data_IF_197083038589
#
_entry.id   IF_197083038589
#
_cell.length_a   1.000
_cell.length_b   1.000
_cell.length_c   1.000
_cell.angle_alpha   90.00
_cell.angle_beta   90.00
_cell.angle_gamma   90.00
#
_symmetry.space_group_name_H-M   'P 1'
#
loop_
_entity.id
_entity.type
_entity.pdbx_description
1 polymer ?
#
# COMPACT_ATOMS: atom_id res chain seq x y z
N UNK A 1 -13.15 22.83 -24.44
CA UNK A 1 -13.76 23.25 -23.08
C UNK A 1 -12.66 23.00 -22.15
N UNK A 2 -12.01 23.84 -21.35
CA UNK A 2 -10.86 23.20 -20.63
C UNK A 2 -11.74 22.66 -19.18
N UNK A 3 -10.52 22.43 -18.30
CA UNK A 3 -10.53 21.35 -17.05
C UNK A 3 -11.48 22.51 -15.70
N UNK A 4 -11.25 23.70 -15.95
CA UNK A 4 -11.39 24.71 -15.29
C UNK A 4 -12.56 25.18 -15.35
N UNK A 5 -13.26 25.46 -16.47
CA UNK A 5 -14.61 25.66 -16.90
C UNK A 5 -15.45 24.64 -16.95
N UNK A 6 -14.96 23.49 -16.97
CA UNK A 6 -15.94 22.49 -16.41
C UNK A 6 -16.30 22.51 -14.96
N UNK A 7 -15.05 22.61 -14.39
CA UNK A 7 -15.28 23.36 -12.25
C UNK A 7 -16.05 24.21 -12.23
N UNK A 8 -15.92 25.14 -12.62
CA UNK A 8 -16.59 26.58 -12.96
C UNK A 8 -18.13 26.41 -13.19
N UNK A 9 -18.51 25.75 -14.23
CA UNK A 9 -20.03 25.46 -14.81
C UNK A 9 -20.92 24.40 -13.42
N UNK A 10 -19.78 23.46 -13.02
CA UNK A 10 -20.41 22.51 -12.07
C UNK A 10 -20.51 23.01 -10.59
N UNK A 11 -19.87 23.86 -10.53
CA UNK A 11 -19.50 24.59 -9.05
C UNK A 11 -18.57 23.11 -8.50
N UNK A 12 -17.79 22.92 -8.87
CA UNK A 12 -16.70 21.53 -8.00
C UNK A 12 -15.61 22.18 -7.79
N UNK A 13 -15.73 22.14 -6.13
CA UNK A 13 -14.55 22.94 -5.12
C UNK A 13 -13.07 22.24 -6.02
N UNK A 14 -13.07 20.43 -6.23
CA UNK A 14 -11.96 20.06 -6.45
C UNK A 14 -12.41 19.18 -7.89
N UNK A 15 -11.36 18.06 -8.66
CA UNK A 15 -11.45 17.21 -9.25
C UNK A 15 -12.20 16.63 -8.95
N UNK A 16 -13.18 15.84 -9.94
CA UNK A 16 -14.03 14.94 -9.29
C UNK A 16 -13.52 13.50 -9.51
N UNK A 17 -12.55 13.54 -10.57
CA UNK A 17 -12.15 12.10 -10.57
C UNK A 17 -10.57 11.88 -10.78
N UNK A 18 -9.97 12.42 -9.66
CA UNK A 18 -8.53 12.75 -9.43
C UNK A 18 -8.22 10.87 -8.58
N UNK A 19 -7.14 10.41 -8.71
CA UNK A 19 -6.65 9.45 -8.44
C UNK A 19 -6.35 9.76 -7.03
N UNK A 20 -6.57 11.07 -6.05
CA UNK A 20 -6.10 11.09 -5.03
C UNK A 20 -7.68 11.33 -3.98
N UNK A 21 -8.50 10.13 -4.72
CA UNK A 21 -9.76 10.04 -3.61
C UNK A 21 -9.17 9.81 -2.29
N UNK A 22 -9.60 10.28 -1.44
CA UNK A 22 -9.70 9.67 -0.09
C UNK A 22 -10.66 8.60 0.27
N UNK A 23 -9.89 7.06 1.04
CA UNK A 23 -10.43 6.26 1.35
C UNK A 23 -12.14 6.21 1.92
N UNK A 24 -12.04 7.11 2.39
CA UNK A 24 -13.41 7.65 2.49
C UNK A 24 -14.37 7.98 1.98
N UNK A 25 -14.11 8.81 0.87
CA UNK A 25 -14.81 9.02 -0.01
C UNK A 25 -15.19 8.04 -1.04
N UNK A 26 -15.06 6.94 -1.07
CA UNK A 26 -15.26 5.49 -1.77
C UNK A 26 -16.89 5.29 -1.57
N UNK A 27 -17.16 5.01 -2.64
CA UNK A 27 -18.39 4.34 -2.84
C UNK A 27 -18.40 2.55 -1.98
N UNK A 28 -19.39 2.43 -0.69
CA UNK A 28 -19.09 1.25 -0.16
C UNK A 28 -19.87 0.11 -0.64
N UNK A 29 -19.48 -0.25 -1.93
CA UNK A 29 -20.04 -1.45 -2.90
C UNK A 29 -19.49 -2.41 -1.93
N UNK A 30 -20.85 -3.35 -1.67
CA UNK A 30 -20.51 -4.87 -0.96
C UNK A 30 -19.27 -5.60 -1.34
N UNK A 31 -18.82 -5.73 -2.95
CA UNK A 31 -17.90 -6.32 -3.25
C UNK A 31 -16.29 -5.67 -2.47
N UNK A 32 -16.62 -3.88 -2.08
CA UNK A 32 -15.48 -3.09 -2.61
C UNK A 32 -14.69 -4.17 -0.38
N UNK A 33 -16.19 -3.57 0.47
CA UNK A 33 -16.23 -4.26 1.45
C UNK A 33 -15.38 -5.29 1.93
N UNK A 34 -15.87 -6.62 1.25
CA UNK A 34 -15.86 -8.01 1.14
C UNK A 34 -13.93 -8.16 1.06
N UNK A 35 -13.80 -7.41 0.13
CA UNK A 35 -12.12 -7.19 -0.88
C UNK A 35 -11.52 -6.94 0.95
N UNK A 36 -11.88 -5.43 1.17
CA UNK A 36 -10.89 -4.97 2.64
C UNK A 36 -10.84 -5.50 3.46
N UNK A 37 -12.17 -6.36 3.96
CA UNK A 37 -12.30 -6.98 4.87
C UNK A 37 -11.06 -8.21 4.97
N UNK A 38 -10.83 -8.94 3.56
CA UNK A 38 -9.90 -10.09 3.32
C UNK A 38 -8.30 -9.70 3.54
N UNK A 39 -8.03 -8.26 3.13
CA UNK A 39 -6.97 -8.06 2.92
C UNK A 39 -6.52 -7.86 4.29
N UNK A 40 -7.13 -6.98 5.27
CA UNK A 40 -7.14 -6.54 6.97
C UNK A 40 -7.49 -8.00 8.01
N UNK A 41 -8.05 -9.07 7.34
CA UNK A 41 -7.22 -10.30 7.80
C UNK A 41 -6.31 -10.69 7.09
N UNK A 42 -5.52 -10.88 6.25
CA UNK A 42 -4.32 -11.26 5.62
C UNK A 42 -3.35 -10.07 6.69
N UNK A 43 -3.32 -9.23 6.78
CA UNK A 43 -2.76 -8.01 7.83
C UNK A 43 -2.64 -8.60 9.32
N UNK A 44 -3.89 -8.75 9.67
CA UNK A 44 -4.34 -9.61 11.07
C UNK A 44 -3.44 -10.72 11.55
N UNK A 45 -3.54 -11.28 10.52
CA UNK A 45 -3.06 -13.18 10.57
C UNK A 45 -1.64 -13.65 10.54
N UNK A 46 -1.17 -12.32 9.76
CA UNK A 46 0.24 -11.71 9.06
C UNK A 46 0.60 -12.81 7.82
N UNK A 47 -0.40 -13.59 6.93
CA UNK A 47 -0.98 -14.21 6.12
C UNK A 47 -0.53 -13.68 5.02
N UNK A 48 -0.24 -14.45 3.85
CA UNK A 48 -0.15 -14.23 2.69
C UNK A 48 -1.23 -14.42 1.57
N UNK A 49 -1.96 -13.43 1.31
CA UNK A 49 -3.20 -13.21 0.12
C UNK A 49 -2.35 -12.40 -1.00
N UNK A 50 -3.75 -12.89 -2.18
CA UNK A 50 -3.57 -12.73 -3.43
C UNK A 50 -5.02 -12.27 -3.72
N UNK A 51 -5.04 -10.94 -3.85
CA UNK A 51 -6.12 -10.58 -5.16
C UNK A 51 -6.05 -10.23 -6.44
N UNK A 52 -6.93 -10.93 -6.81
CA UNK A 52 -7.28 -11.20 -8.14
C UNK A 52 -8.92 -10.38 -8.88
N UNK A 53 -8.74 -10.00 -10.59
CA UNK A 53 -9.87 -9.76 -10.77
C UNK A 53 -9.13 -8.40 -11.94
N UNK A 54 -10.46 -8.25 -12.92
CA UNK A 54 -10.31 -6.94 -13.72
C UNK A 54 -9.43 -5.81 -13.54
N UNK A 55 -8.76 -5.18 -14.65
CA UNK A 55 -8.81 -3.75 -14.56
C UNK A 55 -9.74 -3.00 -14.33
N UNK A 56 -9.37 -1.92 -13.49
CA UNK A 56 -10.20 -1.17 -13.18
C UNK A 56 -11.56 -1.78 -11.89
N UNK A 57 -11.36 -3.09 -11.60
CA UNK A 57 -12.41 -3.87 -10.88
C UNK A 57 -11.90 -3.26 -8.82
N UNK A 58 -11.54 -2.15 -9.05
CA UNK A 58 -10.76 -1.91 -7.68
C UNK A 58 -10.11 -2.17 -6.61
N UNK A 59 -9.11 -3.16 -7.14
CA UNK A 59 -7.75 -3.73 -6.52
C UNK A 59 -7.52 -2.83 -6.03
N UNK A 60 -6.36 -1.73 -5.99
CA UNK A 60 -5.59 -0.91 -5.97
C UNK A 60 -6.34 -0.15 -4.89
N UNK A 61 -7.44 -0.02 -5.25
CA UNK A 61 -8.45 1.03 -4.52
C UNK A 61 -8.92 0.50 -3.12
N UNK A 62 -8.81 -0.70 -2.99
CA UNK A 62 -9.34 -2.04 -1.44
C UNK A 62 -8.21 -2.05 -0.74
N UNK A 63 -6.60 -1.91 -1.56
CA UNK A 63 -5.78 -1.92 -0.95
C UNK A 63 -4.91 -0.95 -0.36
N UNK A 64 -5.75 0.54 -0.70
CA UNK A 64 -5.43 1.66 0.06
C UNK A 64 -6.79 1.83 0.61
N UNK A 65 -7.73 1.26 0.69
CA UNK A 65 -8.62 1.49 1.78
C UNK A 65 -8.45 0.74 3.42
N UNK A 66 -7.52 -0.91 3.20
CA UNK A 66 -7.30 -1.43 4.28
C UNK A 66 -6.34 -1.07 4.56
N UNK A 67 -4.79 -0.44 4.13
CA UNK A 67 -4.18 0.27 4.51
C UNK A 67 -4.23 1.48 5.53
N UNK A 68 -5.65 2.32 5.02
CA UNK A 68 -6.17 3.54 5.67
C UNK A 68 -6.13 3.15 6.97
N UNK A 69 -6.96 1.67 7.36
CA UNK A 69 -7.38 0.84 8.48
C UNK A 69 -6.70 0.67 9.26
N UNK A 70 -5.39 0.26 8.84
CA UNK A 70 -4.53 -0.32 9.60
C UNK A 70 -3.86 0.53 10.81
N UNK A 71 -4.41 0.12 11.75
CA UNK A 71 -3.44 1.55 12.93
C UNK A 71 -1.90 1.05 13.16
N UNK A 72 -1.52 2.31 12.61
CA UNK A 72 0.15 3.00 12.07
C UNK A 72 1.40 2.69 13.68
N UNK A 73 0.15 3.02 14.70
CA UNK A 73 1.27 1.88 16.08
C UNK A 73 1.83 1.02 16.07
N UNK A 74 1.03 -0.22 15.43
CA UNK A 74 0.85 -1.65 15.24
C UNK A 74 1.44 -1.88 13.73
N UNK A 75 1.39 -1.37 12.92
CA UNK A 75 1.85 -1.51 11.83
C UNK A 75 3.27 -0.60 11.08
N UNK A 76 3.89 -1.45 10.22
CA UNK A 76 4.68 -0.54 9.09
C UNK A 76 3.91 -1.26 7.57
N UNK A 77 3.60 -0.04 7.15
CA UNK A 77 3.11 -0.50 5.61
C UNK A 77 4.26 -0.34 4.97
N UNK A 78 4.47 -1.33 3.70
CA UNK A 78 5.51 -0.92 2.85
C UNK A 78 4.75 -1.33 1.35
N UNK A 79 4.29 -0.43 0.96
CA UNK A 79 3.81 -0.58 -0.27
C UNK A 79 4.64 0.05 -1.91
N UNK A 80 4.36 -1.39 -2.58
CA UNK A 80 5.63 -1.46 -3.78
C UNK A 80 3.82 -1.47 -5.06
N UNK A 81 4.04 -0.18 -5.84
CA UNK A 81 3.20 0.25 -6.62
C UNK A 81 3.75 0.24 -7.86
N UNK A 82 4.99 -1.26 -8.24
CA UNK A 82 5.43 -0.72 -9.57
C UNK A 82 6.66 -2.25 -9.00
N UNK A 83 6.32 -3.33 -9.92
CA UNK A 83 6.52 -5.00 -9.44
C UNK A 83 7.96 -4.81 -10.35
N UNK A 84 8.33 -3.88 -11.37
CA UNK A 84 9.48 -3.72 -11.92
C UNK A 84 10.93 -3.84 -11.35
N UNK A 85 10.68 -3.90 -10.04
CA UNK A 85 11.93 -3.53 -9.15
C UNK A 85 13.07 -4.87 -9.05
N UNK A 86 12.61 -6.13 -9.04
CA UNK A 86 12.70 -7.32 -8.99
C UNK A 86 12.93 -7.65 -7.46
N UNK A 87 13.76 -8.38 -7.26
CA UNK A 87 13.65 -9.05 -6.14
C UNK A 87 15.11 -8.08 -5.04
N UNK A 88 15.57 -7.77 -6.02
CA UNK A 88 16.72 -6.92 -5.18
C UNK A 88 16.11 -5.48 -4.88
N UNK A 89 15.21 -5.29 -5.74
CA UNK A 89 14.82 -3.75 -5.61
C UNK A 89 13.50 -4.00 -4.94
N UNK A 90 12.85 -5.41 -4.29
CA UNK A 90 11.98 -5.42 -3.38
C UNK A 90 12.72 -5.04 -1.85
N UNK A 91 14.10 -5.75 -1.79
CA UNK A 91 14.69 -5.55 -0.88
C UNK A 91 15.10 -4.01 -0.23
N UNK A 92 15.78 -3.22 -1.38
CA UNK A 92 16.03 -1.90 -0.98
C UNK A 92 14.77 -1.27 -1.23
N UNK A 93 13.73 -1.23 -1.50
CA UNK A 93 12.50 -0.97 -1.03
C UNK A 93 11.88 -0.81 0.89
N UNK A 94 12.21 -1.99 1.05
CA UNK A 94 11.82 -2.44 2.60
C UNK A 94 12.64 -1.61 3.54
N UNK A 95 14.09 -1.81 2.97
CA UNK A 95 15.15 -1.24 3.68
C UNK A 95 14.83 0.29 3.83
N UNK A 96 14.25 1.39 2.38
CA UNK A 96 14.08 2.83 2.65
C UNK A 96 12.94 2.82 3.43
N UNK A 97 11.75 2.25 3.30
CA UNK A 97 11.24 2.40 3.70
C UNK A 97 11.08 2.25 5.55
N UNK A 98 11.96 1.49 5.73
CA UNK A 98 11.99 1.70 7.28
C UNK A 98 13.21 2.06 7.74
N UNK A 99 13.40 3.23 6.72
CA UNK A 99 14.47 4.58 7.17
C UNK A 99 15.46 4.01 6.71
N UNK A 100 16.05 2.75 6.68
CA UNK A 100 17.59 2.67 5.76
C UNK A 100 18.27 3.08 4.58
N UNK A 101 19.04 3.24 4.40
CA UNK A 101 19.78 3.34 3.30
C UNK A 101 20.19 1.87 2.52
N UNK A 102 19.73 1.33 1.47
CA UNK A 102 19.92 0.18 1.09
C UNK A 102 21.44 -0.01 0.33
N UNK A 103 21.70 -1.37 0.75
CA UNK A 103 23.06 -1.33 0.29
C UNK A 103 23.09 -2.18 -1.11
N UNK A 104 24.45 -1.66 -2.33
CA UNK A 104 24.43 -1.81 -3.20
C UNK A 104 23.84 -3.54 -3.45
N UNK A 105 25.29 -3.91 -3.12
CA UNK A 105 25.54 -5.46 -3.02
C UNK A 105 24.49 -6.13 -2.03
N UNK A 106 23.67 -7.40 -3.67
CA UNK A 106 22.89 -8.30 -2.95
C UNK A 106 23.11 -8.87 -1.52
N UNK A 107 24.27 -9.52 -1.29
CA UNK A 107 25.02 -10.32 -0.54
C UNK A 107 25.11 -9.15 0.57
N UNK A 108 25.14 -8.18 1.12
CA UNK A 108 24.65 -7.33 2.20
C UNK A 108 23.77 -6.49 2.13
N UNK A 109 22.70 -6.53 1.10
CA UNK A 109 21.37 -5.89 1.14
C UNK A 109 20.41 -7.04 2.03
N UNK A 110 20.68 -8.52 1.20
CA UNK A 110 19.51 -9.61 2.23
C UNK A 110 19.50 -9.37 3.81
N UNK A 111 20.83 -9.26 4.15
CA UNK A 111 20.98 -9.41 5.75
C UNK A 111 20.82 -8.47 6.46
N UNK A 112 20.63 -7.14 5.80
CA UNK A 112 20.40 -5.59 5.80
C UNK A 112 19.07 -5.69 6.53
N UNK A 113 18.22 -6.57 5.17
CA UNK A 113 17.20 -6.28 5.24
C UNK A 113 16.09 -6.83 6.54
N UNK A 114 16.65 -8.35 6.52
CA UNK A 114 16.71 -8.73 7.92
C UNK A 114 16.27 -8.76 9.31
N UNK A 115 17.44 -7.53 9.01
CA UNK A 115 17.99 -6.87 10.05
C UNK A 115 16.95 -5.72 10.51
N UNK A 116 16.75 -5.20 9.36
CA UNK A 116 15.43 -4.31 9.52
C UNK A 116 14.52 -4.41 10.03
N UNK A 117 13.99 -5.58 9.35
CA UNK A 117 12.84 -6.04 9.89
C UNK A 117 12.42 -6.88 11.21
N UNK A 118 13.46 -7.48 11.28
CA UNK A 118 13.84 -7.93 12.99
C UNK A 118 13.66 -6.89 13.88
N UNK A 119 14.39 -5.93 13.83
CA UNK A 119 14.32 -4.34 14.67
C UNK A 119 13.12 -3.84 14.90
N UNK A 120 12.09 -3.18 13.56
CA UNK A 120 11.34 -3.24 13.48
C UNK A 120 9.89 -3.73 14.46
N UNK A 121 10.38 -5.34 14.57
CA UNK A 121 9.44 -6.16 14.71
C UNK A 121 9.63 -6.65 16.45
N UNK A 122 10.78 -6.67 16.49
CA UNK A 122 11.21 -6.98 17.94
C UNK A 122 11.15 -5.33 19.49
N UNK A 123 11.51 -4.44 18.37
CA UNK A 123 11.84 -3.25 18.88
C UNK A 123 10.94 -2.30 19.19
N UNK A 124 10.39 -2.27 18.23
CA UNK A 124 9.33 -1.01 18.02
C UNK A 124 7.57 -1.69 18.36
N UNK A 125 7.85 -3.53 18.32
CA UNK A 125 6.57 -3.62 18.65
C UNK A 125 5.68 -3.68 17.07
N UNK A 126 6.26 -3.52 15.90
CA UNK A 126 5.51 -3.36 14.96
C UNK A 126 5.35 -4.71 13.89
N UNK A 127 4.48 -4.55 13.00
CA UNK A 127 4.32 -5.91 11.88
C UNK A 127 4.37 -4.92 10.89
N UNK A 128 4.81 -5.48 10.16
CA UNK A 128 5.36 -5.11 8.87
C UNK A 128 4.55 -6.03 7.70
N UNK A 129 3.95 -4.93 7.13
CA UNK A 129 3.37 -5.50 6.06
C UNK A 129 3.87 -4.92 4.31
N UNK A 130 4.35 -5.74 3.59
CA UNK A 130 4.45 -4.83 2.69
C UNK A 130 3.31 -5.77 1.76
N UNK A 131 2.96 -4.60 0.53
CA UNK A 131 1.90 -4.77 -0.61
C UNK A 131 2.69 -4.81 -1.89
N UNK A 132 2.51 -5.48 -2.67
CA UNK A 132 2.74 -5.46 -4.12
C UNK A 132 1.59 -5.30 -4.46
N UNK A 133 1.64 -3.91 -5.57
CA UNK A 133 0.23 -3.45 -6.19
C UNK A 133 1.32 -3.66 -7.81
N UNK A 134 0.46 -3.32 -9.13
CA UNK A 134 0.52 -3.22 -10.41
C UNK A 134 2.02 -1.99 -10.51
#
# INVERSE_FOLDING_TARGET
MSIDQLRTHYSLGRMPFSKDLAPGMLHHHRAHAEAVARISWCISERAIGVITGECGSGKTVAARAAMAACDASRHTVVYLGTPGVGTRGTYAAIVSALGGIPRFHAAALIPQTQNALAVETQERGKTVTVIIDE
#
